data_IF_205111203453
#
_entry.id   IF_205111203453
#
_cell.length_a   1.000
_cell.length_b   1.000
_cell.length_c   1.000
_cell.angle_alpha   90.00
_cell.angle_beta   90.00
_cell.angle_gamma   90.00
#
_symmetry.space_group_name_H-M   'P 1'
#
loop_
_entity.id
_entity.type
_entity.pdbx_description
1 polymer ?
#
# COMPACT_ATOMS: atom_id res chain seq x y z
N UNK A 1 0.45 -9.10 -3.45
CA UNK A 1 -0.01 -8.27 -2.56
C UNK A 1 -1.03 -9.26 -1.61
N UNK A 2 -1.91 -9.45 -1.93
CA UNK A 2 -2.93 -10.73 -1.25
C UNK A 2 -1.96 -11.54 -0.26
N UNK A 3 -0.43 -12.09 -1.00
CA UNK A 3 -0.33 -12.65 -0.39
C UNK A 3 0.64 -12.35 0.98
N UNK A 4 0.70 -10.95 1.20
CA UNK A 4 1.07 -10.36 2.83
C UNK A 4 0.14 -10.32 3.82
N UNK A 5 -1.35 -10.96 3.64
CA UNK A 5 -2.28 -10.76 4.63
C UNK A 5 -1.97 -12.89 5.66
N UNK A 6 -1.99 -12.20 6.94
CA UNK A 6 -1.72 -13.13 7.95
C UNK A 6 -2.88 -13.64 8.97
N UNK A 7 -3.68 -14.38 9.31
CA UNK A 7 -4.12 -14.67 10.50
C UNK A 7 -3.44 -15.05 11.76
N UNK A 8 -4.01 -14.55 13.02
CA UNK A 8 -3.86 -14.28 13.94
C UNK A 8 -4.08 -15.41 14.90
N UNK A 9 -3.66 -16.42 15.64
CA UNK A 9 -4.29 -17.17 16.43
C UNK A 9 -3.39 -17.53 17.68
N UNK A 10 -3.98 -17.52 18.96
CA UNK A 10 -3.47 -18.47 20.78
C UNK A 10 -3.87 -20.01 20.63
N UNK A 11 -3.94 -20.32 22.02
CA UNK A 11 -4.12 -21.39 22.40
C UNK A 11 -6.08 -21.29 22.40
N UNK A 12 -6.34 -20.28 22.65
CA UNK A 12 -8.19 -20.06 22.35
C UNK A 12 -8.46 -20.03 21.17
N UNK A 13 -8.05 -19.89 20.29
CA UNK A 13 -8.66 -19.80 18.55
C UNK A 13 -8.22 -18.61 17.82
N UNK A 14 -8.68 -18.36 16.83
CA UNK A 14 -8.87 -17.43 15.90
C UNK A 14 -8.56 -15.66 16.85
N UNK A 15 -8.09 -14.99 16.61
CA UNK A 15 -7.45 -14.03 17.22
C UNK A 15 -8.15 -12.54 16.16
N UNK A 16 -7.41 -12.36 15.10
CA UNK A 16 -7.41 -11.37 13.80
C UNK A 16 -6.90 -11.53 12.90
N UNK A 17 -6.64 -10.29 12.36
CA UNK A 17 -6.15 -10.24 10.95
C UNK A 17 -4.77 -9.61 11.18
N UNK A 18 -3.77 -9.50 10.20
CA UNK A 18 -2.25 -9.05 10.24
C UNK A 18 -2.06 -9.30 8.80
N UNK A 19 -1.22 -8.60 8.81
CA UNK A 19 0.07 -8.47 7.20
C UNK A 19 1.28 -8.13 7.36
N UNK A 20 2.26 -8.69 6.52
CA UNK A 20 3.84 -8.09 6.60
C UNK A 20 4.09 -6.87 5.93
N UNK A 21 4.54 -6.04 6.78
CA UNK A 21 5.03 -4.99 6.09
C UNK A 21 6.64 -5.24 5.88
N UNK A 22 7.71 -6.17 6.25
CA UNK A 22 8.71 -6.47 5.78
C UNK A 22 8.75 -7.79 5.26
N UNK A 23 9.78 -9.07 4.96
CA UNK A 23 9.67 -10.73 5.37
C UNK A 23 9.21 -11.07 6.48
N UNK A 24 9.60 -10.19 7.50
CA UNK A 24 9.86 -10.63 8.96
C UNK A 24 9.26 -9.62 9.99
N UNK A 25 8.29 -9.11 9.32
CA UNK A 25 7.54 -8.05 10.44
C UNK A 25 6.54 -8.00 10.46
N UNK A 26 5.05 -8.28 11.02
CA UNK A 26 3.70 -8.48 10.26
C UNK A 26 3.36 -7.19 11.84
N UNK A 27 2.51 -6.55 10.95
CA UNK A 27 1.38 -5.63 11.29
C UNK A 27 -0.02 -6.11 11.68
N UNK A 28 -0.50 -5.77 12.72
CA UNK A 28 -1.55 -6.19 13.50
C UNK A 28 -2.38 -4.65 14.00
N UNK A 29 -3.43 -4.95 14.77
CA UNK A 29 -4.23 -3.57 15.52
C UNK A 29 -3.79 -4.23 17.07
N UNK A 30 -3.25 -3.63 17.70
CA UNK A 30 -3.34 -3.73 18.97
C UNK A 30 -3.96 -4.91 20.03
N UNK A 31 -5.25 -4.84 20.61
CA UNK A 31 -5.91 -5.59 20.98
C UNK A 31 -6.40 -6.53 20.34
N UNK A 32 -6.21 -6.94 19.57
CA UNK A 32 -5.47 -8.53 18.49
C UNK A 32 -4.48 -8.95 19.60
N UNK A 33 -3.90 -8.76 20.13
CA UNK A 33 -2.62 -9.64 20.29
C UNK A 33 -2.11 -9.43 22.30
N UNK A 34 -3.11 -8.25 22.65
CA UNK A 34 -2.74 -7.62 24.05
C UNK A 34 -3.78 -8.50 24.82
N UNK A 35 -4.64 -8.91 24.30
CA UNK A 35 -5.86 -10.04 25.02
C UNK A 35 -4.89 -11.07 25.27
N UNK A 36 -4.29 -11.73 24.34
CA UNK A 36 -3.56 -12.99 24.71
C UNK A 36 -1.97 -12.65 25.37
N UNK A 37 -1.44 -11.63 25.62
CA UNK A 37 -0.33 -11.51 26.91
C UNK A 37 -0.91 -11.55 27.80
N UNK A 38 -1.85 -11.72 28.53
CA UNK A 38 -2.63 -12.07 30.06
C UNK A 38 -2.47 -13.42 30.38
N UNK A 39 -2.65 -14.75 29.16
CA UNK A 39 -2.61 -15.44 29.39
C UNK A 39 -0.88 -16.51 29.58
N UNK A 40 -0.01 -15.61 29.13
CA UNK A 40 0.93 -15.48 29.29
C UNK A 40 1.45 -16.84 27.85
N UNK A 41 0.90 -16.81 26.81
CA UNK A 41 0.90 -18.03 25.77
C UNK A 41 1.41 -16.80 24.44
N UNK A 42 2.21 -18.17 23.44
CA UNK A 42 2.89 -17.70 21.96
C UNK A 42 1.37 -17.06 21.43
N UNK A 43 1.41 -16.17 20.30
CA UNK A 43 0.73 -16.03 19.42
C UNK A 43 1.75 -16.83 18.30
N UNK A 44 0.68 -17.06 17.37
CA UNK A 44 0.82 -18.02 16.13
C UNK A 44 0.36 -17.04 15.36
N UNK A 45 1.49 -16.87 13.96
CA UNK A 45 1.11 -16.07 13.20
C UNK A 45 0.80 -16.98 11.51
N UNK A 46 -0.46 -17.39 11.39
CA UNK A 46 -0.61 -18.35 10.06
C UNK A 46 -0.11 -17.65 9.31
N UNK A 47 0.58 -18.14 7.70
CA UNK A 47 0.41 -17.39 6.62
C UNK A 47 0.76 -18.52 5.78
N UNK A 48 -0.14 -18.52 4.50
CA UNK A 48 0.33 -19.70 3.62
C UNK A 48 0.15 -20.88 4.04
N UNK A 49 -0.18 -21.33 4.66
CA UNK A 49 -0.61 -22.62 5.67
C UNK A 49 0.57 -22.85 6.78
N UNK A 50 1.46 -21.95 6.55
CA UNK A 50 2.54 -22.52 7.86
C UNK A 50 2.22 -21.68 8.77
N UNK A 51 2.44 -21.95 10.02
CA UNK A 51 2.27 -22.00 11.36
C UNK A 51 3.39 -21.08 11.81
N UNK A 52 3.77 -19.80 12.37
CA UNK A 52 4.96 -19.45 12.93
C UNK A 52 4.68 -19.05 14.46
N UNK A 53 5.40 -19.66 15.37
CA UNK A 53 5.28 -18.55 16.31
C UNK A 53 5.92 -17.68 16.86
N UNK A 54 5.51 -16.74 17.50
CA UNK A 54 5.74 -15.14 18.01
C UNK A 54 5.63 -15.06 19.54
N UNK A 55 6.88 -15.26 19.90
CA UNK A 55 6.85 -15.16 21.67
C UNK A 55 6.27 -13.53 22.37
N UNK A 56 6.24 -13.21 23.38
CA UNK A 56 5.62 -12.26 23.67
C UNK A 56 6.79 -11.06 23.61
N UNK A 57 8.39 -11.40 23.77
CA UNK A 57 9.39 -10.59 23.83
C UNK A 57 9.50 -9.95 22.12
N UNK A 58 8.81 -10.79 21.29
CA UNK A 58 9.26 -9.92 20.21
C UNK A 58 7.89 -9.37 19.08
N UNK A 59 7.16 -8.94 20.35
CA UNK A 59 5.61 -8.15 20.08
C UNK A 59 5.82 -7.06 20.66
N UNK A 60 5.58 -5.76 19.57
CA UNK A 60 5.77 -4.26 20.32
C UNK A 60 4.48 -4.08 19.88
N UNK A 61 3.26 -3.29 21.05
CA UNK A 61 2.28 -2.94 20.82
C UNK A 61 2.24 -1.93 21.71
N UNK A 62 0.90 -0.77 21.08
CA UNK A 62 0.76 0.56 21.06
C UNK A 62 -0.77 0.62 21.33
N UNK A 63 -1.54 1.11 21.85
CA UNK A 63 -0.83 0.98 23.70
C UNK A 63 -0.75 -0.34 24.16
N UNK A 64 0.03 -0.56 25.22
CA UNK A 64 0.11 -1.97 25.97
C UNK A 64 -0.56 -2.36 26.85
N UNK A 65 -1.86 -1.51 27.16
CA UNK A 65 -3.17 -2.15 28.06
C UNK A 65 -4.29 -1.31 27.21
N UNK A 66 -5.28 -1.85 27.26
CA UNK A 66 -6.35 -0.71 26.88
C UNK A 66 -6.92 -0.25 28.04
N UNK A 67 -7.67 1.22 27.59
CA UNK A 67 -7.76 2.43 27.99
C UNK A 67 -9.41 2.07 28.73
N UNK A 68 -9.78 2.81 29.33
CA UNK A 68 -11.05 2.70 30.50
C UNK A 68 -12.63 3.13 29.35
N UNK A 69 -12.44 3.04 28.24
CA UNK A 69 -13.29 3.51 27.28
C UNK A 69 -13.56 2.24 26.32
N UNK A 70 -14.92 1.99 25.94
CA UNK A 70 -15.07 1.41 24.91
C UNK A 70 -14.38 0.78 24.15
N UNK A 71 -13.61 1.44 23.69
CA UNK A 71 -12.76 0.82 22.16
C UNK A 71 -11.12 1.08 22.64
N UNK A 72 -9.99 0.51 22.37
CA UNK A 72 -8.65 0.40 22.67
C UNK A 72 -8.44 1.34 22.01
N UNK A 73 -7.66 2.47 22.71
CA UNK A 73 -6.74 3.85 22.51
C UNK A 73 -5.61 3.90 21.33
N UNK A 74 -5.54 5.05 20.70
CA UNK A 74 -5.19 4.87 19.11
C UNK A 74 -3.57 4.91 19.96
N UNK A 75 -2.45 4.29 18.96
CA UNK A 75 -3.05 3.88 17.41
C UNK A 75 -3.60 2.91 16.88
N UNK A 76 -3.37 2.08 17.91
CA UNK A 76 -4.35 0.37 18.69
C UNK A 76 -3.20 -0.31 17.07
N UNK A 77 -1.63 -0.50 17.45
CA UNK A 77 -0.73 -1.13 16.68
C UNK A 77 -0.17 -2.47 17.61
N UNK A 78 0.02 -2.99 16.72
CA UNK A 78 1.35 -4.21 17.59
C UNK A 78 1.63 -4.35 15.96
N UNK A 79 3.32 -5.26 16.18
CA UNK A 79 4.61 -5.54 15.62
C UNK A 79 4.78 -6.80 15.85
N UNK A 80 4.85 -7.59 15.14
CA UNK A 80 5.52 -9.20 15.67
C UNK A 80 6.68 -9.67 14.78
N UNK A 81 7.46 -9.52 15.29
CA UNK A 81 8.98 -10.10 14.76
C UNK A 81 8.60 -11.61 14.78
N UNK A 82 9.27 -12.25 13.85
CA UNK A 82 9.09 -13.45 13.02
C UNK A 82 11.02 -13.79 12.91
N UNK A 83 11.33 -14.97 13.75
CA UNK A 83 12.18 -15.41 13.88
C UNK A 83 13.04 -15.71 12.23
N UNK A 84 12.64 -16.13 10.93
CA UNK A 84 12.94 -16.51 9.94
C UNK A 84 12.55 -15.19 8.99
N UNK A 85 13.18 -15.31 7.53
CA UNK A 85 13.65 -14.19 6.73
C UNK A 85 13.22 -14.60 5.24
N UNK A 86 12.01 -15.36 4.94
CA UNK A 86 12.01 -16.85 3.70
C UNK A 86 11.43 -15.86 3.05
N UNK A 87 12.00 -14.78 2.27
CA UNK A 87 11.79 -14.31 1.44
C UNK A 87 10.23 -14.10 1.09
N UNK A 88 9.49 -13.84 1.64
CA UNK A 88 7.82 -13.46 2.38
C UNK A 88 7.70 -11.99 1.10
N UNK A 89 6.43 -12.27 0.27
CA UNK A 89 6.26 -11.17 -0.28
C UNK A 89 5.28 -10.24 1.24
N UNK A 90 5.81 -8.44 0.78
CA UNK A 90 4.61 -8.07 1.86
C UNK A 90 4.63 -6.93 1.42
N UNK A 91 3.69 -5.81 2.06
CA UNK A 91 2.50 -5.13 1.67
C UNK A 91 3.57 -3.80 1.63
N UNK A 92 3.45 -3.11 0.04
CA UNK A 92 3.78 -1.84 -0.02
C UNK A 92 3.00 -0.53 1.13
N UNK A 93 3.48 0.18 1.45
CA UNK A 93 2.34 1.45 2.45
C UNK A 93 2.27 2.10 1.69
N UNK A 94 1.47 3.27 1.60
CA UNK A 94 1.11 3.94 0.61
C UNK A 94 1.75 5.61 1.25
N UNK A 95 1.76 6.28 0.43
CA UNK A 95 2.90 7.65 1.05
C UNK A 95 2.05 8.55 1.93
N UNK A 96 0.29 8.46 1.60
CA UNK A 96 -0.33 9.33 2.11
C UNK A 96 -1.40 9.12 2.55
N UNK A 97 -2.24 9.05 3.55
CA UNK A 97 -3.31 9.13 4.14
C UNK A 97 -4.63 8.67 3.16
N UNK A 98 -5.74 7.72 3.20
CA UNK A 98 -6.67 7.86 2.14
C UNK A 98 -7.48 9.19 2.38
N UNK A 99 -7.80 9.64 1.36
CA UNK A 99 -8.93 10.80 1.04
C UNK A 99 -10.61 10.49 1.11
N UNK A 100 -11.46 11.20 2.16
CA UNK A 100 -12.55 10.86 1.41
C UNK A 100 -13.58 11.30 0.14
N UNK A 101 -14.27 10.31 -0.27
CA UNK A 101 -14.22 9.34 -1.27
C UNK A 101 -13.54 8.32 -1.85
N UNK A 102 -12.50 8.31 -1.38
CA UNK A 102 -11.76 7.19 -2.02
C UNK A 102 -12.09 5.69 -1.62
N UNK A 103 -12.05 4.86 -2.63
CA UNK A 103 -12.11 3.49 -2.84
C UNK A 103 -11.05 3.04 -2.37
N UNK A 104 -11.36 1.88 -1.06
CA UNK A 104 -10.66 1.37 -0.04
C UNK A 104 -10.74 -0.38 -0.39
N UNK A 105 -9.94 -1.35 -0.26
CA UNK A 105 -9.51 -2.90 -0.18
C UNK A 105 -9.59 -3.54 0.99
N UNK A 106 -10.36 -3.62 1.87
CA UNK A 106 -9.77 -4.35 2.86
C UNK A 106 -9.25 -5.94 2.60
N UNK A 107 -8.09 -6.87 2.91
CA UNK A 107 -7.91 -7.95 2.72
C UNK A 107 -7.56 -8.31 4.46
N UNK A 108 -7.80 -9.67 4.77
CA UNK A 108 -7.86 -10.64 5.92
C UNK A 108 -8.47 -11.16 6.13
N UNK A 109 -9.10 -11.72 7.51
CA UNK A 109 -9.60 -13.02 7.39
C UNK A 109 -10.81 -13.51 8.54
N UNK A 110 -11.34 -13.66 8.47
CA UNK A 110 -12.87 -13.81 9.34
C UNK A 110 -13.37 -15.26 9.33
N UNK A 111 -13.98 -15.63 10.24
CA UNK A 111 -14.93 -16.57 10.47
C UNK A 111 -16.44 -16.76 9.85
N UNK A 112 -16.34 -15.69 8.92
CA UNK A 112 -17.80 -15.42 8.76
C UNK A 112 -18.43 -15.91 6.42
N UNK A 113 -17.76 -17.32 7.26
CA UNK A 113 -17.74 -17.63 5.07
C UNK A 113 -18.50 -19.32 5.73
N UNK A 114 -19.14 -18.91 4.09
CA UNK A 114 -20.03 -20.40 4.11
C UNK A 114 -19.46 -21.41 4.89
N UNK A 115 -18.54 -21.76 4.70
CA UNK A 115 -17.31 -23.49 5.35
C UNK A 115 -16.93 -22.95 6.52
N UNK A 116 -17.33 -23.85 7.08
CA UNK A 116 -16.50 -23.53 8.86
C UNK A 116 -15.56 -23.66 9.13
N UNK A 117 -14.89 -22.45 9.76
CA UNK A 117 -13.39 -22.04 9.91
C UNK A 117 -12.98 -20.78 9.81
N UNK A 118 -11.84 -20.56 9.99
CA UNK A 118 -11.68 -19.10 9.65
C UNK A 118 -11.05 -19.01 7.73
N UNK A 119 -11.38 -18.13 7.42
CA UNK A 119 -11.03 -17.61 5.83
C UNK A 119 -10.90 -16.61 5.28
N UNK A 120 -10.01 -16.48 4.18
CA UNK A 120 -9.64 -15.50 3.73
C UNK A 120 -11.11 -14.39 3.53
N UNK A 121 -10.73 -12.68 3.86
CA UNK A 121 -11.97 -12.14 3.39
C UNK A 121 -11.79 -11.09 3.00
N UNK A 122 -12.59 -10.42 1.74
CA UNK A 122 -12.20 -8.93 1.84
C UNK A 122 -13.53 -8.18 1.72
N UNK A 123 -13.47 -7.06 1.65
CA UNK A 123 -13.93 -5.13 2.34
C UNK A 123 -14.33 -4.98 1.02
N UNK A 124 -15.08 -4.55 0.44
CA UNK A 124 -15.14 -3.20 -0.51
C UNK A 124 -15.87 -1.86 0.21
N UNK A 125 -14.68 -0.91 0.60
CA UNK A 125 -15.21 0.81 1.53
C UNK A 125 -14.86 1.70 0.72
N UNK A 126 -15.66 2.57 1.32
CA UNK A 126 -15.52 4.44 0.79
C UNK A 126 -15.27 4.76 2.16
N UNK A 127 -14.31 5.91 1.99
CA UNK A 127 -13.82 6.67 3.01
C UNK A 127 -14.53 7.99 3.05
N UNK A 128 -14.86 8.16 3.97
CA UNK A 128 -16.01 9.10 4.89
C UNK A 128 -15.32 10.43 5.36
N UNK A 129 -13.92 10.19 5.70
CA UNK A 129 -13.22 11.04 6.34
C UNK A 129 -12.83 11.40 7.73
N UNK A 130 -12.03 11.88 8.22
CA UNK A 130 -11.27 11.57 9.57
C UNK A 130 -12.25 11.77 10.95
N UNK A 131 -12.46 11.29 11.80
CA UNK A 131 -12.92 11.10 13.02
C UNK A 131 -11.71 10.69 14.06
N UNK A 132 -11.51 11.90 14.86
CA UNK A 132 -10.38 11.98 15.63
C UNK A 132 -8.75 11.61 15.12
N UNK A 133 -8.32 10.73 15.59
CA UNK A 133 -7.16 10.46 14.73
C UNK A 133 -7.18 8.67 13.95
N UNK A 134 -8.49 9.18 13.71
CA UNK A 134 -8.74 7.36 12.94
C UNK A 134 -9.35 8.52 11.26
N UNK A 135 -9.58 7.32 10.78
CA UNK A 135 -10.65 7.35 9.34
C UNK A 135 -11.49 6.68 9.75
N UNK A 136 -12.60 7.35 9.45
CA UNK A 136 -14.24 6.38 9.06
C UNK A 136 -14.45 5.67 7.68
N UNK A 137 -14.91 5.18 7.23
CA UNK A 137 -15.46 4.24 6.51
C UNK A 137 -16.74 3.67 6.35
N UNK A 138 -17.21 3.62 5.13
CA UNK A 138 -18.99 3.11 4.98
C UNK A 138 -18.90 1.70 3.90
N UNK A 139 -19.79 0.48 3.63
CA UNK A 139 -19.53 0.17 2.69
C UNK A 139 -19.78 -1.48 3.34
N UNK A 140 -19.49 -2.47 2.69
CA UNK A 140 -19.64 -3.54 3.86
C UNK A 140 -19.25 -4.05 4.79
N UNK A 141 -20.31 -4.55 5.14
CA UNK A 141 -19.67 -5.26 7.09
C UNK A 141 -18.61 -5.76 7.25
N UNK A 142 -17.93 -4.86 8.47
CA UNK A 142 -16.75 -5.41 9.13
C UNK A 142 -17.34 -6.58 10.12
N UNK A 143 -16.44 -7.58 9.88
CA UNK A 143 -16.86 -8.64 11.01
C UNK A 143 -16.00 -8.92 11.93
N UNK A 144 -16.04 -9.17 12.83
CA UNK A 144 -15.22 -10.09 14.26
C UNK A 144 -14.17 -10.74 13.43
N UNK A 145 -13.13 -10.49 14.01
CA UNK A 145 -11.47 -11.26 13.04
C UNK A 145 -11.23 -10.10 12.11
N UNK A 146 -11.52 -9.39 11.50
CA UNK A 146 -11.26 -8.32 10.65
C UNK A 146 -10.42 -7.11 11.18
N UNK A 147 -10.50 -6.89 12.25
CA UNK A 147 -9.13 -6.26 12.99
C UNK A 147 -7.76 -6.99 12.76
N UNK A 148 -7.21 -5.33 12.44
CA UNK A 148 -5.55 -5.75 12.23
C UNK A 148 -5.67 -6.31 10.49
N UNK A 149 -6.70 -6.27 9.85
CA UNK A 149 -6.60 -6.14 8.43
C UNK A 149 -5.86 -5.20 7.77
N UNK A 150 -5.34 -5.43 6.45
CA UNK A 150 -4.70 -4.31 5.79
C UNK A 150 -5.89 -3.98 4.93
N UNK A 151 -5.58 -2.52 5.07
CA UNK A 151 -6.21 -1.82 4.13
C UNK A 151 -6.03 -0.59 2.98
N UNK A 152 -5.87 -1.37 1.41
CA UNK A 152 -5.51 -0.58 0.83
C UNK A 152 -6.10 0.11 -0.83
N UNK A 153 -5.80 0.85 -0.91
CA UNK A 153 -6.01 1.78 -2.05
C UNK A 153 -6.54 0.67 -3.23
N UNK A 154 -7.55 1.17 -3.86
CA UNK A 154 -8.16 0.15 -4.99
C UNK A 154 -7.43 0.22 -6.06
N UNK A 155 -6.65 1.49 -6.65
CA UNK A 155 -5.69 1.47 -7.92
C UNK A 155 -4.65 0.75 -7.57
N UNK A 156 -3.59 1.25 -6.54
CA UNK A 156 -2.42 1.09 -6.43
C UNK A 156 -2.42 -0.32 -5.74
N UNK A 157 -3.27 -0.64 -4.90
CA UNK A 157 -2.80 -1.67 -3.82
C UNK A 157 -2.04 -1.46 -2.67
N UNK A 158 -1.28 -0.25 -2.54
CA UNK A 158 -0.86 -0.12 -1.46
C UNK A 158 -1.62 0.12 0.14
N UNK A 159 -1.22 -0.01 0.85
CA UNK A 159 -1.40 -0.02 2.21
C UNK A 159 -1.98 1.32 2.68
N UNK A 160 -2.95 1.55 2.76
CA UNK A 160 -3.41 2.99 3.36
C UNK A 160 -4.13 3.31 4.67
N UNK A 161 -3.84 1.57 5.52
CA UNK A 161 -4.35 2.08 6.73
C UNK A 161 -4.04 0.91 7.57
N UNK A 162 -4.82 0.70 8.49
CA UNK A 162 -4.80 -0.69 9.02
C UNK A 162 -6.70 -0.53 9.93
N UNK A 163 -7.57 -1.95 9.62
CA UNK A 163 -8.46 -2.00 9.82
C UNK A 163 -8.89 -2.21 11.83
N UNK A 164 -9.47 -1.17 12.05
CA UNK A 164 -9.50 -1.31 13.91
C UNK A 164 -10.61 -2.11 14.06
N UNK A 165 -11.62 -2.09 13.22
CA UNK A 165 -12.98 -2.99 13.60
C UNK A 165 -14.10 -2.11 12.86
N UNK A 166 -15.67 -2.80 13.00
CA UNK A 166 -16.85 -1.82 13.39
C UNK A 166 -17.05 -1.03 13.72
N UNK A 167 -18.07 0.04 13.54
CA UNK A 167 -18.82 0.82 14.04
C UNK A 167 -20.09 0.62 15.02
N UNK A 168 -20.43 -0.67 14.42
CA UNK A 168 -21.31 -1.45 15.08
C UNK A 168 -21.16 -2.72 14.53
N UNK A 169 -21.12 -4.02 15.37
CA UNK A 169 -21.22 -5.23 14.96
C UNK A 169 -22.27 -5.78 14.58
N UNK A 170 -23.31 -5.03 15.29
CA UNK A 170 -25.19 -5.13 14.60
C UNK A 170 -25.58 -5.00 13.42
N UNK A 171 -24.85 -3.95 12.90
CA UNK A 171 -25.48 -3.43 11.57
C UNK A 171 -24.04 -3.23 10.76
N UNK A 172 -24.49 -2.57 9.32
CA UNK A 172 -23.46 -1.96 8.27
C UNK A 172 -22.90 -0.86 8.46
N UNK A 173 -22.33 -0.23 9.51
CA UNK A 173 -22.39 1.03 9.60
C UNK A 173 -20.81 1.51 9.05
N UNK A 174 -20.23 0.29 8.53
CA UNK A 174 -18.62 0.18 8.09
C UNK A 174 -17.55 0.15 9.88
N UNK A 175 -16.75 1.17 9.59
CA UNK A 175 -15.33 0.45 10.77
C UNK A 175 -14.98 1.89 10.49
N UNK A 176 -13.44 2.06 11.41
CA UNK A 176 -12.40 2.26 11.27
C UNK A 176 -11.53 2.08 10.83
N UNK A 177 -10.77 3.13 10.57
CA UNK A 177 -9.00 2.70 10.27
C UNK A 177 -7.80 3.88 10.63
N UNK A 178 -7.14 2.69 11.27
CA UNK A 178 -5.79 3.68 11.99
C UNK A 178 -5.26 3.93 10.18
N UNK A 179 -5.04 5.15 10.27
CA UNK A 179 -4.32 6.11 8.83
C UNK A 179 -2.99 5.21 8.80
N UNK A 180 -2.19 5.44 7.71
CA UNK A 180 -0.98 4.88 6.79
C UNK A 180 0.10 6.14 8.03
N UNK A 181 -0.27 7.01 7.99
CA UNK A 181 0.75 8.35 8.81
C UNK A 181 0.44 7.91 10.27
N UNK A 182 -0.24 7.11 11.06
CA UNK A 182 0.47 6.78 11.90
C UNK A 182 1.05 5.23 12.45
N UNK A 183 0.06 4.34 11.45
CA UNK A 183 1.38 3.61 11.01
C UNK A 183 2.87 3.92 10.40
N UNK A 184 3.31 4.58 9.77
CA UNK A 184 4.70 4.89 9.42
C UNK A 184 5.54 5.41 10.53
N UNK A 185 4.55 6.24 11.22
CA UNK A 185 5.24 7.06 12.50
C UNK A 185 5.39 6.01 13.86
N UNK A 186 4.76 5.09 13.17
CA UNK A 186 5.19 4.02 14.65
C UNK A 186 5.96 3.18 13.86
N UNK A 187 6.24 2.76 12.53
CA UNK A 187 7.47 1.97 12.01
C UNK A 187 8.82 2.83 11.88
N UNK A 188 9.02 4.34 11.99
CA UNK A 188 9.90 4.94 11.45
C UNK A 188 11.34 4.50 11.89
N UNK A 189 11.60 3.50 12.75
CA UNK A 189 12.74 3.18 12.91
C UNK A 189 12.80 1.66 12.09
N UNK A 190 12.16 0.93 11.86
CA UNK A 190 12.38 0.10 10.88
C UNK A 190 12.19 0.19 9.66
N UNK A 191 10.94 0.92 9.39
CA UNK A 191 11.10 1.16 7.77
C UNK A 191 11.82 2.47 7.09
N UNK A 192 12.57 2.68 6.42
CA UNK A 192 13.38 3.93 5.88
C UNK A 192 12.49 4.67 5.72
N UNK A 193 12.33 6.14 5.74
CA UNK A 193 11.76 7.05 5.41
C UNK A 193 11.77 7.20 3.76
N UNK A 194 10.41 7.34 3.11
CA UNK A 194 10.29 6.74 1.68
C UNK A 194 10.69 7.44 0.74
N UNK A 195 12.17 7.06 -0.35
CA UNK A 195 12.78 7.71 -0.96
C UNK A 195 11.74 8.54 -1.71
N UNK A 196 11.25 9.67 -1.05
CA UNK A 196 10.90 11.02 -1.83
C UNK A 196 11.80 11.63 -2.68
N UNK A 197 11.91 11.05 -4.64
CA UNK A 197 12.92 12.37 -4.30
C UNK A 197 12.00 13.75 -4.58
N UNK A 198 12.55 14.34 -4.00
CA UNK A 198 11.52 15.76 -3.51
C UNK A 198 11.94 16.61 -5.10
N UNK A 199 10.82 16.01 -5.72
CA UNK A 199 10.28 17.02 -7.04
C UNK A 199 9.37 18.42 -6.18
N UNK A 200 10.12 19.52 -5.97
CA UNK A 200 9.22 20.48 -5.42
C UNK A 200 7.93 20.69 -5.96
N UNK A 201 6.76 20.98 -5.12
CA UNK A 201 5.58 21.18 -5.70
C UNK A 201 5.20 22.29 -6.46
N UNK A 202 6.56 23.14 -6.16
CA UNK A 202 6.50 24.45 -7.40
C UNK A 202 6.96 24.09 -8.57
N UNK A 203 7.34 22.96 -9.10
CA UNK A 203 7.66 23.06 -10.70
C UNK A 203 6.78 22.93 -11.45
N UNK A 204 6.73 23.61 -12.65
CA UNK A 204 5.62 23.22 -13.89
C UNK A 204 5.37 21.78 -13.75
N UNK A 205 3.97 21.11 -14.17
CA UNK A 205 3.84 19.84 -13.86
C UNK A 205 4.67 18.78 -15.36
N UNK A 206 4.92 19.62 -16.41
CA UNK A 206 6.65 18.81 -17.16
C UNK A 206 7.49 18.67 -16.64
N UNK A 207 7.94 19.34 -16.27
CA UNK A 207 9.38 19.54 -15.34
C UNK A 207 9.38 18.27 -14.25
N UNK A 208 8.14 18.07 -14.00
CA UNK A 208 8.23 17.19 -12.53
C UNK A 208 7.66 15.69 -12.97
N UNK A 209 7.39 15.36 -14.36
CA UNK A 209 7.74 13.78 -15.49
C UNK A 209 8.96 14.36 -15.53
N UNK A 210 9.65 15.05 -16.11
CA UNK A 210 11.09 15.01 -16.34
C UNK A 210 12.01 14.92 -15.52
N UNK A 211 11.78 14.98 -14.18
CA UNK A 211 12.81 14.98 -12.99
C UNK A 211 12.59 12.99 -12.08
N UNK A 212 11.20 13.02 -12.42
CA UNK A 212 11.08 11.32 -12.42
C UNK A 212 11.91 10.51 -13.24
N UNK A 213 11.86 10.89 -14.57
CA UNK A 213 12.67 10.42 -15.50
C UNK A 213 13.96 10.23 -15.39
N UNK A 214 14.24 11.12 -14.78
CA UNK A 214 15.75 11.87 -14.70
C UNK A 214 16.35 10.47 -13.63
N UNK A 215 15.45 10.21 -12.69
CA UNK A 215 16.03 9.43 -11.30
C UNK A 215 15.72 7.67 -12.21
N UNK A 216 16.04 7.42 -13.14
CA UNK A 216 16.02 6.45 -13.88
C UNK A 216 17.31 6.22 -13.87
N UNK A 217 17.90 4.92 -13.54
CA UNK A 217 19.42 4.64 -13.54
C UNK A 217 19.58 4.66 -14.84
N UNK A 218 18.92 4.27 -16.08
CA UNK A 218 19.61 3.94 -17.94
C UNK A 218 19.11 5.68 -18.06
N UNK A 219 18.65 6.61 -17.45
CA UNK A 219 17.92 7.76 -17.95
C UNK A 219 19.05 8.19 -19.11
N UNK A 220 20.31 8.65 -18.84
CA UNK A 220 21.71 8.88 -19.51
C UNK A 220 21.52 8.01 -20.73
N UNK A 221 21.19 7.08 -21.06
CA UNK A 221 21.44 6.07 -22.18
C UNK A 221 20.50 6.27 -23.08
N UNK A 222 21.18 6.87 -24.31
CA UNK A 222 20.07 7.34 -25.57
C UNK A 222 19.70 6.15 -25.96
N UNK A 223 19.93 5.05 -25.78
CA UNK A 223 19.30 3.25 -26.47
C UNK A 223 17.67 3.66 -25.61
N UNK A 224 18.01 3.51 -24.60
CA UNK A 224 16.99 3.42 -22.87
C UNK A 224 16.07 4.50 -23.61
N UNK A 225 15.99 5.64 -24.06
CA UNK A 225 15.38 6.87 -24.87
C UNK A 225 14.42 6.48 -26.14
N UNK A 226 15.42 5.65 -26.52
CA UNK A 226 15.15 5.05 -27.87
C UNK A 226 14.32 4.27 -27.78
N UNK A 227 14.23 3.54 -26.96
CA UNK A 227 13.30 2.66 -26.77
C UNK A 227 12.04 2.59 -25.60
N UNK A 228 12.08 3.94 -25.08
CA UNK A 228 10.91 4.35 -24.92
C UNK A 228 9.88 4.46 -25.93
N UNK A 229 10.80 5.34 -26.92
CA UNK A 229 10.15 5.72 -27.91
C UNK A 229 9.27 4.65 -28.92
N UNK A 230 9.98 3.74 -28.97
CA UNK A 230 9.22 2.83 -29.55
C UNK A 230 8.19 1.79 -28.97
N UNK A 231 8.46 1.46 -27.62
CA UNK A 231 7.44 1.17 -26.74
C UNK A 231 6.19 1.88 -27.18
N UNK A 232 6.22 3.51 -26.96
CA UNK A 232 5.10 4.02 -26.87
C UNK A 232 4.32 4.20 -28.15
N UNK A 233 5.41 3.99 -29.37
CA UNK A 233 4.90 3.87 -30.59
C UNK A 233 3.98 2.71 -30.72
N UNK A 234 4.43 1.32 -29.98
CA UNK A 234 3.58 0.43 -30.45
C UNK A 234 2.34 -0.16 -29.60
N UNK A 235 2.01 0.83 -28.31
CA UNK A 235 1.33 0.75 -27.83
C UNK A 235 -0.20 1.93 -27.86
N UNK A 236 0.69 2.89 -28.59
CA UNK A 236 -0.06 3.66 -29.60
C UNK A 236 -0.92 3.24 -30.52
N UNK A 237 -0.43 1.85 -31.08
CA UNK A 237 -1.03 1.76 -32.41
C UNK A 237 -0.28 2.77 -33.77
N UNK A 238 0.80 2.93 -33.63
CA UNK A 238 2.09 3.76 -34.77
C UNK A 238 2.12 2.28 -35.31
N UNK A 239 2.34 2.93 -36.62
CA UNK A 239 3.24 1.87 -37.54
C UNK A 239 4.85 2.53 -37.19
N UNK A 240 5.32 3.43 -36.68
CA UNK A 240 6.63 4.03 -36.48
C UNK A 240 6.54 4.18 -34.99
N UNK A 241 8.08 3.92 -34.17
CA UNK A 241 7.89 4.70 -32.65
C UNK A 241 7.56 6.33 -32.73
N UNK A 242 6.99 6.48 -31.25
CA UNK A 242 6.54 7.42 -30.76
C UNK A 242 7.50 9.11 -30.85
N UNK A 243 7.16 9.92 -32.17
CA UNK A 243 7.80 11.19 -32.70
C UNK A 243 8.60 12.11 -31.59
N UNK A 244 9.77 12.02 -30.93
CA UNK A 244 10.42 13.37 -30.51
C UNK A 244 11.68 13.54 -31.00
N UNK A 245 12.46 14.97 -30.98
CA UNK A 245 13.38 15.34 -31.76
C UNK A 245 14.80 14.84 -31.27
N UNK A 246 15.36 13.95 -31.70
CA UNK A 246 16.48 13.38 -30.69
C UNK A 246 17.08 15.01 -30.23
N UNK A 247 17.71 14.79 -28.97
CA UNK A 247 18.80 15.39 -28.01
C UNK A 247 20.02 14.78 -27.37
N UNK A 248 21.30 15.58 -27.34
CA UNK A 248 22.58 14.95 -26.73
C UNK A 248 22.25 15.22 -25.91
N UNK A 249 21.60 15.63 -25.06
CA UNK A 249 21.27 15.89 -23.23
C UNK A 249 19.83 15.15 -22.86
N UNK A 250 20.33 14.11 -22.02
CA UNK A 250 19.17 13.54 -21.58
C UNK A 250 18.26 14.03 -20.73
N UNK A 251 18.25 15.17 -19.86
CA UNK A 251 17.14 16.38 -19.41
C UNK A 251 16.81 16.90 -20.61
N UNK A 252 17.28 16.99 -21.89
CA UNK A 252 16.60 18.20 -23.00
C UNK A 252 15.44 16.97 -24.18
N UNK A 253 16.23 15.65 -23.96
CA UNK A 253 15.61 14.51 -24.38
C UNK A 253 14.38 14.00 -24.11
N UNK A 254 14.20 13.98 -22.72
CA UNK A 254 13.69 13.61 -21.39
C UNK A 254 12.12 14.76 -21.81
N UNK A 255 12.93 15.88 -21.52
CA UNK A 255 11.62 17.44 -21.48
C UNK A 255 11.27 17.09 -23.15
N UNK A 256 11.79 16.98 -24.39
CA UNK A 256 11.29 17.42 -25.70
C UNK A 256 10.11 16.06 -25.79
N UNK A 257 10.18 14.68 -25.36
CA UNK A 257 9.71 13.13 -25.10
C UNK A 257 8.09 13.42 -24.57
N UNK A 258 8.51 14.32 -23.18
CA UNK A 258 7.27 14.99 -22.40
C UNK A 258 6.13 16.15 -22.91
N UNK A 259 6.92 17.09 -23.63
CA UNK A 259 6.56 18.43 -24.93
C UNK A 259 5.50 17.42 -25.81
N UNK A 260 6.02 16.32 -26.04
CA UNK A 260 5.12 15.65 -27.63
C UNK A 260 3.73 14.80 -26.99
N UNK A 261 4.20 14.41 -25.77
CA UNK A 261 3.22 13.74 -24.91
C UNK A 261 2.11 14.59 -24.70
N UNK A 262 1.98 15.72 -24.16
CA UNK A 262 1.27 16.94 -23.85
C UNK A 262 0.50 17.23 -25.30
N UNK A 263 1.50 17.42 -26.21
CA UNK A 263 0.74 17.83 -27.40
C UNK A 263 0.23 17.09 -28.52
N UNK A 264 -0.17 16.07 -28.15
CA UNK A 264 -0.56 14.64 -28.97
C UNK A 264 -1.92 14.79 -28.95
N UNK A 265 -2.40 13.95 -29.91
CA UNK A 265 -3.96 14.64 -30.06
C UNK A 265 -4.63 13.80 -29.24
N UNK A 266 -4.50 12.85 -28.38
CA UNK A 266 -5.21 12.22 -26.94
C UNK A 266 -3.71 12.08 -25.89
N UNK A 267 -3.27 13.64 -25.44
CA UNK A 267 -2.20 13.51 -24.16
C UNK A 267 -2.83 12.62 -23.31
N UNK A 268 -3.68 12.13 -22.63
CA UNK A 268 -4.00 11.04 -21.72
C UNK A 268 -3.28 9.70 -21.95
N UNK A 269 -3.91 9.62 -23.39
CA UNK A 269 -3.23 8.00 -24.05
C UNK A 269 -2.16 8.03 -24.07
N UNK A 270 -0.95 9.11 -24.79
CA UNK A 270 0.61 9.28 -24.59
C UNK A 270 0.97 9.01 -23.36
N UNK A 271 0.01 9.69 -22.38
CA UNK A 271 1.00 9.33 -20.78
C UNK A 271 1.01 8.18 -20.67
N UNK A 272 -0.05 7.56 -20.83
CA UNK A 272 -0.54 6.15 -20.34
C UNK A 272 0.64 5.41 -21.01
N UNK A 273 1.01 5.59 -22.25
CA UNK A 273 1.61 4.44 -23.44
C UNK A 273 3.17 4.88 -22.86
N UNK A 274 3.81 6.32 -22.08
CA UNK A 274 4.90 6.54 -21.78
C UNK A 274 5.08 5.58 -20.32
N UNK A 275 4.06 6.10 -19.28
CA UNK A 275 3.83 5.24 -18.16
C UNK A 275 4.26 3.52 -18.61
N UNK A 276 3.41 3.21 -19.60
CA UNK A 276 3.78 1.50 -19.51
C UNK A 276 5.29 1.04 -20.13
N UNK A 277 5.71 1.66 -21.21
CA UNK A 277 6.72 1.73 -22.17
C UNK A 277 8.39 2.08 -20.72
N UNK A 278 7.77 2.78 -19.71
CA UNK A 278 9.05 2.81 -18.88
C UNK A 278 8.96 1.39 -17.73
N UNK A 279 7.58 1.42 -17.09
CA UNK A 279 7.70 0.34 -16.58
C UNK A 279 7.79 -1.04 -16.90
N UNK A 280 7.67 -1.38 -18.49
CA UNK A 280 7.82 -2.49 -19.36
C UNK A 280 9.59 -2.66 -19.40
N UNK A 281 10.40 -1.38 -19.12
CA UNK A 281 11.58 -1.46 -19.15
C UNK A 281 12.57 -1.81 -17.83
N UNK A 282 11.78 -1.27 -16.99
CA UNK A 282 12.16 -1.20 -15.64
C UNK A 282 10.97 -1.52 -14.85
N UNK A 283 10.66 -2.85 -14.46
CA UNK A 283 9.70 -3.17 -13.22
C UNK A 283 9.91 -3.47 -12.55
N UNK A 284 9.24 -2.83 -11.43
CA UNK A 284 9.81 -2.75 -9.91
C UNK A 284 10.64 -1.75 -9.34
N UNK A 285 10.96 -1.03 -10.36
CA UNK A 285 11.43 0.61 -9.60
C UNK A 285 10.93 1.67 -9.57
N UNK A 286 11.52 2.18 -8.07
CA UNK A 286 10.59 3.45 -7.67
C UNK A 286 10.33 4.09 -8.36
N UNK A 287 10.78 4.62 -9.17
CA UNK A 287 11.03 5.98 -9.92
C UNK A 287 9.38 5.58 -10.68
N UNK A 288 9.03 4.04 -11.21
CA UNK A 288 8.36 4.16 -12.48
C UNK A 288 7.06 3.88 -11.42
N UNK A 289 6.59 3.95 -10.12
CA UNK A 289 5.69 4.05 -9.26
C UNK A 289 5.45 5.42 -9.05
N UNK A 290 6.63 6.39 -8.69
CA UNK A 290 6.85 7.45 -8.88
C UNK A 290 6.07 8.39 -9.99
N UNK A 291 6.21 8.03 -11.34
CA UNK A 291 5.93 8.01 -12.45
C UNK A 291 3.96 8.13 -12.77
N UNK A 292 3.82 7.05 -12.32
CA UNK A 292 2.41 6.10 -12.34
C UNK A 292 1.59 7.51 -11.23
N UNK A 293 2.06 8.49 -10.44
CA UNK A 293 1.59 9.43 -9.38
C UNK A 293 1.53 10.30 -10.35
N UNK A 294 2.26 11.09 -10.45
CA UNK A 294 2.54 12.31 -10.91
C UNK A 294 1.57 12.19 -12.19
N UNK A 295 1.43 11.17 -13.46
CA UNK A 295 0.77 11.24 -14.92
C UNK A 295 -0.49 10.28 -13.81
N UNK A 296 -1.33 9.60 -13.11
CA UNK A 296 -2.80 9.75 -12.98
C UNK A 296 -3.15 10.79 -12.26
N UNK A 297 -2.46 12.22 -12.20
CA UNK A 297 -3.47 13.22 -12.13
C UNK A 297 -3.97 13.54 -13.17
N UNK A 298 -3.67 13.08 -14.43
CA UNK A 298 -4.19 13.05 -15.91
C UNK A 298 -5.55 12.38 -16.20
N UNK A 299 -6.22 11.12 -14.99
CA UNK A 299 -6.78 10.52 -15.41
C UNK A 299 -8.71 11.62 -15.27
#
# INVERSE_FOLDING_TARGET
MRDAAVWLSDATGFLGSGFLVTPRHVVTAAHVVVASWRSQECVTVLHRGERLLVRESDIKASPKHGGTGTSYPFPDLALLTLEHHDGRPYAELAAADPEPAEQVHVLGFSTYAPDEGVHPDSLLLEVTGPVGPYVRVRGDEVKDGMSGSMVMRAGTGEVCGVLKGSRDYDSPRGGWITPVSALRAWLADLLPEPRTVLVPDALPYTMRIVAVLQGLPDAEDPDFRRQILRLMGEELGLTTAFQAAYRPHPRDHLLEIVQRCRSYRNPRLAYRALGHAVESLRPGEAAVHELRTVLGGLA
#
